data_IF_783131521999
#
_entry.id   IF_783131521999
#
_cell.length_a   1.000
_cell.length_b   1.000
_cell.length_c   1.000
_cell.angle_alpha   90.00
_cell.angle_beta   90.00
_cell.angle_gamma   90.00
#
_symmetry.space_group_name_H-M   'P 1'
#
loop_
_entity.id
_entity.type
_entity.pdbx_description
1 polymer ?
#
# COMPACT_ATOMS: atom_id res chain seq x y z
N UNK A 1 9.07 16.18 -5.71
CA UNK A 1 7.59 14.92 -5.66
C UNK A 1 8.08 13.27 -5.63
N UNK A 2 7.94 12.48 -4.25
CA UNK A 2 8.62 11.32 -4.19
C UNK A 2 6.95 10.37 -4.95
N UNK A 3 7.20 10.12 -6.75
CA UNK A 3 6.37 9.58 -7.11
C UNK A 3 6.52 7.80 -6.80
N UNK A 4 5.37 7.00 -6.36
CA UNK A 4 5.35 5.84 -6.49
C UNK A 4 6.02 5.27 -7.77
N UNK A 5 7.09 4.22 -8.51
CA UNK A 5 7.30 3.66 -9.45
C UNK A 5 6.36 2.60 -9.56
N UNK A 6 5.95 2.12 -10.73
CA UNK A 6 5.16 0.89 -10.68
C UNK A 6 6.02 0.27 -11.51
N UNK A 7 5.94 -1.04 -11.69
CA UNK A 7 6.57 -1.94 -12.77
C UNK A 7 5.74 -1.72 -14.04
N UNK A 8 6.09 -1.67 -14.93
CA UNK A 8 5.38 -2.02 -16.27
C UNK A 8 6.22 -2.49 -17.58
N UNK A 9 5.44 -2.80 -18.77
CA UNK A 9 5.95 -3.34 -19.99
C UNK A 9 5.70 -2.06 -21.27
N UNK A 10 6.19 -2.04 -21.91
CA UNK A 10 6.26 -0.54 -23.40
C UNK A 10 5.66 -1.89 -23.98
N UNK A 11 4.86 -1.37 -24.90
CA UNK A 11 3.90 -2.02 -26.07
C UNK A 11 4.42 -1.78 -27.01
N UNK A 12 5.27 -0.65 -27.56
CA UNK A 12 6.44 -0.63 -28.26
C UNK A 12 7.09 0.74 -27.86
N UNK A 13 8.20 0.43 -28.78
CA UNK A 13 9.03 1.77 -28.77
C UNK A 13 9.07 2.96 -28.87
N UNK A 14 9.08 3.55 -27.92
CA UNK A 14 8.82 4.90 -27.64
C UNK A 14 9.77 5.83 -26.72
N UNK A 15 10.07 7.21 -27.49
CA UNK A 15 11.10 7.62 -26.93
C UNK A 15 10.39 8.94 -25.47
N UNK A 16 10.69 8.89 -24.63
CA UNK A 16 9.93 9.99 -23.58
C UNK A 16 10.88 10.53 -22.56
N UNK A 17 10.70 12.21 -22.67
CA UNK A 17 11.41 13.22 -21.77
C UNK A 17 11.39 13.28 -20.39
N UNK A 18 11.90 12.49 -19.65
CA UNK A 18 12.04 12.90 -18.29
C UNK A 18 12.97 13.79 -17.69
N UNK A 19 13.01 15.11 -16.61
CA UNK A 19 13.62 15.54 -16.06
C UNK A 19 14.92 16.20 -16.96
N UNK A 20 14.39 17.06 -18.79
CA UNK A 20 15.37 17.48 -19.54
C UNK A 20 16.15 16.04 -20.26
N UNK A 21 15.85 14.89 -19.93
CA UNK A 21 16.90 13.94 -20.65
C UNK A 21 16.03 13.15 -21.37
N UNK A 22 16.14 12.90 -22.58
CA UNK A 22 15.42 11.86 -23.62
C UNK A 22 15.45 10.34 -23.52
N UNK A 23 14.69 9.63 -22.84
CA UNK A 23 14.49 8.39 -22.09
C UNK A 23 13.87 6.86 -23.17
N UNK A 24 14.63 6.25 -23.89
CA UNK A 24 13.67 5.45 -24.59
C UNK A 24 13.41 4.27 -24.55
N UNK A 25 12.37 3.97 -24.12
CA UNK A 25 11.31 2.86 -23.37
C UNK A 25 11.33 1.99 -24.62
N UNK A 26 12.16 0.60 -24.39
CA UNK A 26 12.14 -0.36 -25.36
C UNK A 26 10.47 -1.08 -25.04
N UNK A 27 10.28 -2.17 -26.32
CA UNK A 27 9.10 -2.87 -26.29
C UNK A 27 9.49 -3.53 -25.88
N UNK A 28 8.49 -4.48 -24.71
CA UNK A 28 8.64 -5.50 -24.19
C UNK A 28 9.58 -5.94 -22.93
N UNK A 29 10.15 -4.38 -22.83
CA UNK A 29 10.94 -4.39 -21.39
C UNK A 29 10.52 -4.25 -20.03
N UNK A 30 10.59 -4.94 -19.10
CA UNK A 30 10.68 -4.73 -18.19
C UNK A 30 11.09 -3.54 -17.64
N UNK A 31 9.98 -2.09 -16.98
CA UNK A 31 10.69 -1.39 -16.35
C UNK A 31 10.18 -0.44 -15.24
N UNK A 32 10.30 0.05 -14.59
CA UNK A 32 9.87 0.89 -13.41
C UNK A 32 9.41 2.99 -13.94
N UNK A 33 8.43 2.98 -14.23
CA UNK A 33 7.84 4.30 -14.12
C UNK A 33 7.27 5.35 -13.16
N UNK A 34 7.32 6.09 -12.91
CA UNK A 34 6.56 6.60 -11.70
C UNK A 34 4.88 6.95 -12.68
N UNK A 35 4.26 5.86 -11.27
CA UNK A 35 2.65 6.58 -11.45
C UNK A 35 2.11 7.34 -12.88
N UNK A 36 2.17 8.20 -12.20
CA UNK A 36 1.39 9.81 -12.63
C UNK A 36 2.14 9.81 -14.67
N UNK A 37 3.03 8.38 -14.85
CA UNK A 37 3.02 9.27 -16.77
C UNK A 37 2.83 7.78 -16.91
N UNK A 38 2.70 6.61 -16.45
CA UNK A 38 1.45 5.90 -17.02
C UNK A 38 0.84 5.73 -18.02
N UNK A 39 -0.38 6.89 -17.36
CA UNK A 39 -1.39 7.05 -18.22
C UNK A 39 -1.44 7.55 -19.42
N UNK A 40 -0.22 8.59 -19.55
CA UNK A 40 0.48 8.85 -20.99
C UNK A 40 1.22 8.06 -22.12
N UNK A 41 1.47 7.04 -21.26
CA UNK A 41 2.41 6.05 -22.24
C UNK A 41 1.17 4.43 -22.64
N UNK A 42 2.02 4.08 -23.75
CA UNK A 42 1.57 3.18 -24.49
C UNK A 42 2.19 1.82 -23.51
N UNK A 43 2.12 1.28 -22.48
CA UNK A 43 2.48 -0.01 -21.61
C UNK A 43 1.49 -0.35 -20.88
N UNK A 44 2.10 -1.52 -20.85
CA UNK A 44 0.81 -2.71 -19.92
C UNK A 44 1.80 -2.59 -18.51
N UNK A 45 1.32 -2.09 -17.19
CA UNK A 45 0.94 -2.44 -15.55
C UNK A 45 1.16 -3.51 -15.27
N UNK A 46 2.45 -4.36 -14.74
CA UNK A 46 2.43 -5.75 -13.95
C UNK A 46 1.75 -5.92 -12.83
N UNK A 47 0.27 -6.44 -12.35
CA UNK A 47 -0.23 -6.53 -11.84
C UNK A 47 0.33 -7.14 -10.43
N UNK A 48 -0.18 -7.53 -9.34
CA UNK A 48 0.16 -7.90 -8.57
C UNK A 48 -0.49 -9.12 -8.15
N UNK A 49 0.65 -10.91 -8.72
CA UNK A 49 0.03 -12.43 -8.68
C UNK A 49 -0.67 -12.75 -7.27
N UNK A 50 -1.31 -13.44 -7.33
CA UNK A 50 -2.00 -14.19 -6.11
C UNK A 50 -0.25 -14.57 -4.80
N UNK A 51 0.17 -15.12 -5.83
CA UNK A 51 1.45 -15.73 -5.00
C UNK A 51 2.17 -14.63 -4.65
N UNK A 52 2.18 -13.77 -4.97
CA UNK A 52 3.34 -12.06 -4.07
C UNK A 52 2.40 -12.28 -3.07
N UNK A 53 0.70 -12.18 -3.01
CA UNK A 53 -0.44 -11.55 -1.92
C UNK A 53 0.05 -12.73 -1.07
N UNK A 54 -0.53 -14.01 -1.31
CA UNK A 54 -0.31 -15.42 -0.65
C UNK A 54 0.75 -15.24 0.39
N UNK A 55 2.09 -15.08 -0.17
CA UNK A 55 3.56 -14.06 0.83
C UNK A 55 3.33 -13.90 2.03
N UNK A 56 2.87 -12.35 1.15
CA UNK A 56 2.58 -11.13 2.31
C UNK A 56 2.20 -11.53 3.69
N UNK A 57 0.59 -12.84 2.96
CA UNK A 57 -0.21 -13.12 4.22
C UNK A 57 0.36 -14.01 4.97
N UNK A 58 1.36 -14.82 4.71
CA UNK A 58 2.42 -15.79 5.06
C UNK A 58 3.40 -14.91 6.22
N UNK A 59 3.48 -13.81 6.18
CA UNK A 59 4.46 -13.01 6.98
C UNK A 59 3.56 -12.66 7.76
N UNK A 60 2.25 -12.60 8.00
CA UNK A 60 1.34 -11.33 8.34
C UNK A 60 0.65 -12.67 9.93
N UNK A 61 1.41 -13.59 9.90
CA UNK A 61 1.41 -14.86 11.13
C UNK A 61 2.12 -14.60 12.22
N UNK A 62 2.86 -13.53 12.12
CA UNK A 62 4.33 -12.89 12.90
C UNK A 62 3.36 -11.74 13.31
N UNK A 63 3.46 -11.62 14.84
CA UNK A 63 3.23 -10.47 15.97
C UNK A 63 2.96 -8.99 15.19
N UNK A 64 4.24 -8.80 14.15
CA UNK A 64 4.05 -7.35 13.90
C UNK A 64 3.72 -7.15 12.71
N UNK A 65 2.91 -6.36 11.85
CA UNK A 65 2.77 -5.89 10.76
C UNK A 65 3.75 -6.17 9.74
N UNK A 66 3.98 -7.01 8.57
CA UNK A 66 4.66 -7.20 7.65
C UNK A 66 5.04 -5.87 7.17
N UNK A 67 6.39 -5.58 6.41
CA UNK A 67 6.56 -4.69 5.68
C UNK A 67 6.29 -5.04 4.00
N UNK A 68 5.31 -4.16 3.14
CA UNK A 68 4.48 -4.26 2.18
C UNK A 68 5.66 -3.81 1.16
N UNK A 69 5.37 -3.81 -0.24
CA UNK A 69 6.36 -2.79 -1.10
C UNK A 69 5.47 -1.28 -1.23
N UNK A 70 5.79 -0.49 -1.51
CA UNK A 70 5.43 0.94 -1.66
C UNK A 70 4.66 1.08 -3.07
N UNK A 71 4.75 0.33 -4.01
CA UNK A 71 3.80 0.34 -4.82
C UNK A 71 3.02 -1.07 -4.62
N UNK A 72 2.46 -1.77 -3.47
CA UNK A 72 1.45 -2.33 -3.61
C UNK A 72 0.03 -2.15 -3.83
N UNK A 73 -0.24 -1.04 -3.25
CA UNK A 73 -1.86 -0.34 -3.30
C UNK A 73 -1.79 -0.29 -5.00
N UNK A 74 -0.85 0.51 -5.53
CA UNK A 74 -0.77 0.78 -6.50
C UNK A 74 -0.94 -0.37 -7.83
N UNK A 75 0.05 -1.31 -7.42
CA UNK A 75 -0.27 -2.55 -8.44
C UNK A 75 -1.44 -3.47 -8.17
N UNK A 76 -1.80 -3.21 -7.23
CA UNK A 76 -3.59 -4.22 -6.78
C UNK A 76 -4.34 -3.22 -7.60
N UNK A 77 -4.60 -1.64 -7.80
CA UNK A 77 -4.96 -1.21 -8.53
C UNK A 77 -5.67 -1.78 -9.98
N UNK A 78 -4.30 -2.26 -10.60
CA UNK A 78 -4.08 -3.31 -12.46
C UNK A 78 -4.50 -4.66 -12.13
N UNK A 79 -4.78 -5.22 -10.86
CA UNK A 79 -4.95 -6.63 -10.64
C UNK A 79 -6.96 -6.94 -11.19
N UNK A 80 -6.51 -7.55 -12.46
CA UNK A 80 -7.65 -8.22 -12.91
C UNK A 80 -8.36 -9.67 -12.17
N UNK A 81 -6.96 -10.47 -11.77
CA UNK A 81 -6.69 -11.58 -11.58
C UNK A 81 -7.87 -12.13 -10.37
N UNK A 82 -9.05 -12.84 -10.26
CA UNK A 82 -10.10 -13.14 -9.31
C UNK A 82 -9.13 -13.52 -7.62
N UNK A 83 -8.52 -14.18 -8.13
CA UNK A 83 -7.58 -15.17 -6.98
C UNK A 83 -6.75 -13.85 -6.40
N UNK A 84 -6.16 -13.59 -6.84
CA UNK A 84 -5.18 -11.80 -6.51
C UNK A 84 -6.06 -10.98 -5.49
N UNK A 85 -7.40 -10.76 -6.02
CA UNK A 85 -8.45 -9.89 -5.40
C UNK A 85 -8.61 -10.66 -4.25
N UNK A 86 -9.14 -12.10 -3.92
CA UNK A 86 -9.60 -12.36 -2.81
C UNK A 86 -8.45 -12.33 -2.02
N UNK A 87 -7.35 -12.77 -2.36
CA UNK A 87 -6.13 -12.81 -1.60
C UNK A 87 -5.61 -11.19 -0.43
N UNK A 88 -5.92 -10.53 -1.70
CA UNK A 88 -5.82 -8.82 -1.09
C UNK A 88 -6.64 -8.83 0.25
N UNK A 89 -8.05 -8.76 -0.29
CA UNK A 89 -9.09 -9.20 0.70
C UNK A 89 -8.71 -9.34 2.06
N UNK A 90 -8.33 -10.91 2.04
CA UNK A 90 -8.10 -11.45 3.12
C UNK A 90 -6.75 -11.09 3.78
N UNK A 91 -5.85 -9.99 3.04
CA UNK A 91 -4.57 -9.32 3.23
C UNK A 91 -5.02 -8.24 4.83
N UNK A 92 -6.19 -7.54 3.65
CA UNK A 92 -6.47 -6.22 3.97
C UNK A 92 -7.45 -6.33 5.72
N UNK A 93 -7.68 -7.69 5.92
CA UNK A 93 -8.69 -8.02 7.09
C UNK A 93 -8.03 -8.21 7.95
N UNK A 94 -6.91 -9.04 7.72
CA UNK A 94 -5.66 -8.91 8.40
C UNK A 94 -4.64 -7.94 8.81
N UNK A 95 -4.85 -7.33 8.00
CA UNK A 95 -3.72 -6.19 8.39
C UNK A 95 -4.41 -5.16 9.10
N UNK A 96 -5.88 -4.91 8.90
CA UNK A 96 -6.74 -3.80 9.73
C UNK A 96 -7.10 -4.39 11.50
N UNK A 97 -6.67 -5.93 11.56
CA UNK A 97 -7.09 -6.57 12.87
C UNK A 97 -5.75 -5.79 13.67
N UNK A 98 -4.82 -6.18 13.24
CA UNK A 98 -3.16 -5.85 13.52
C UNK A 98 -3.48 -3.96 13.80
N UNK A 99 -3.28 -3.35 13.16
CA UNK A 99 -3.54 -2.15 13.01
C UNK A 99 -4.01 -1.12 14.53
N UNK A 100 -5.93 -2.35 14.10
CA UNK A 100 -6.42 -1.66 15.30
C UNK A 100 -5.74 -1.83 16.33
N UNK A 101 -5.22 -3.05 16.90
CA UNK A 101 -4.50 -3.53 18.11
C UNK A 101 -3.32 -2.91 18.04
N UNK A 102 -2.73 -2.15 17.28
CA UNK A 102 -1.80 -1.52 17.53
C UNK A 102 -1.96 0.04 18.01
N UNK A 103 -2.99 0.88 17.30
CA UNK A 103 -3.87 1.56 17.76
C UNK A 103 -4.39 1.50 19.03
N UNK A 104 -4.74 1.10 20.12
CA UNK A 104 -4.41 0.81 20.95
C UNK A 104 -3.22 0.97 22.05
N UNK A 105 -2.56 0.80 21.78
CA UNK A 105 -1.33 0.83 22.59
C UNK A 105 -0.05 1.72 21.32
N UNK A 106 -0.17 2.89 20.95
CA UNK A 106 0.31 3.81 20.21
C UNK A 106 1.75 3.79 20.07
N UNK A 107 2.50 3.11 19.01
CA UNK A 107 3.78 2.54 18.78
C UNK A 107 4.20 3.45 17.72
N UNK A 108 5.81 3.83 17.38
CA UNK A 108 5.94 4.49 16.49
C UNK A 108 5.83 3.32 15.36
N UNK A 109 5.61 3.84 14.35
CA UNK A 109 5.29 2.05 13.00
C UNK A 109 5.48 3.19 11.82
N UNK A 110 6.32 2.32 10.96
CA UNK A 110 6.51 2.71 9.53
C UNK A 110 5.18 1.88 8.83
N UNK A 111 4.46 2.85 8.64
CA UNK A 111 2.81 1.94 7.17
C UNK A 111 3.16 2.72 5.99
N UNK A 112 2.68 1.96 4.98
CA UNK A 112 2.07 2.89 4.17
C UNK A 112 1.18 3.80 4.21
N UNK A 113 1.17 5.01 3.11
CA UNK A 113 0.44 6.28 3.39
C UNK A 113 -1.23 6.14 3.65
N UNK A 114 -1.31 4.76 3.30
CA UNK A 114 -2.95 4.55 2.95
C UNK A 114 -3.43 3.66 4.32
N UNK A 115 -2.24 2.92 5.29
CA UNK A 115 -2.61 2.39 6.44
C UNK A 115 -2.61 3.36 7.64
N UNK A 116 -1.29 4.57 7.23
CA UNK A 116 -0.48 5.34 8.14
C UNK A 116 -2.25 6.43 8.58
N UNK A 117 -3.14 6.64 7.40
CA UNK A 117 -4.28 7.46 7.53
C UNK A 117 -5.24 6.57 8.62
N UNK A 118 -5.35 5.12 8.18
CA UNK A 118 -6.38 4.49 9.18
C UNK A 118 -5.85 4.27 10.65
N UNK A 119 -4.27 4.19 10.66
CA UNK A 119 -3.79 3.73 11.98
C UNK A 119 -3.69 5.30 12.90
N UNK A 120 -3.62 6.57 12.67
CA UNK A 120 -3.31 7.65 13.10
C UNK A 120 -5.32 8.17 14.02
N UNK A 121 -6.41 7.62 12.36
CA UNK A 121 -7.43 8.10 13.20
C UNK A 121 -8.45 7.04 14.17
N UNK A 122 -8.13 5.81 13.84
CA UNK A 122 -8.43 5.05 15.05
C UNK A 122 -7.52 4.97 16.28
N UNK A 123 -6.32 5.60 16.14
CA UNK A 123 -5.40 5.84 17.47
C UNK A 123 -6.09 7.12 18.23
N UNK A 124 -6.71 8.22 17.27
CA UNK A 124 -7.14 9.58 18.03
C UNK A 124 -8.53 8.67 18.77
N UNK A 125 -9.01 8.20 17.51
CA UNK A 125 -10.77 7.90 18.45
C UNK A 125 -10.48 6.91 19.67
N UNK A 126 -9.50 6.14 19.95
CA UNK A 126 -9.49 5.59 21.49
C UNK A 126 -8.84 6.22 22.45
N UNK A 127 -8.09 7.28 21.86
CA UNK A 127 -7.72 8.28 22.75
C UNK A 127 -8.67 9.00 22.96
N UNK A 128 -9.40 9.22 22.76
CA UNK A 128 -10.74 10.31 22.61
C UNK A 128 -11.45 9.50 23.62
N UNK A 129 -11.88 8.18 23.30
CA UNK A 129 -13.06 7.47 24.21
C UNK A 129 -12.17 6.77 25.46
N UNK A 130 -10.70 6.87 25.60
CA UNK A 130 -10.30 6.38 27.12
C UNK A 130 -10.32 7.41 27.89
N UNK A 131 -10.45 8.80 27.20
CA UNK A 131 -10.44 10.15 27.94
C UNK A 131 -11.55 10.30 28.46
N UNK A 132 -12.67 9.92 27.96
CA UNK A 132 -14.20 10.28 28.23
C UNK A 132 -14.46 9.07 29.34
N UNK A 133 -14.04 8.14 29.28
CA UNK A 133 -14.23 6.86 29.98
C UNK A 133 -13.49 7.15 31.51
N UNK A 134 -11.84 7.93 31.63
CA UNK A 134 -11.35 8.19 32.71
C UNK A 134 -12.19 9.35 33.10
N UNK A 135 -12.75 10.15 32.93
CA UNK A 135 -13.06 11.41 33.23
C UNK A 135 -14.87 10.70 34.28
N UNK A 136 -15.50 9.92 33.14
CA UNK A 136 -16.71 9.50 33.56
C UNK A 136 -16.22 8.78 34.98
N UNK A 137 -15.29 7.73 35.10
CA UNK A 137 -15.19 6.81 35.96
C UNK A 137 -14.44 7.34 37.25
N UNK A 138 -13.29 8.14 37.04
CA UNK A 138 -12.17 8.27 37.58
C UNK A 138 -13.26 10.06 38.43
N UNK A 139 -13.68 10.73 37.91
CA UNK A 139 -14.21 12.32 38.25
C UNK A 139 -13.07 12.98 38.54
N UNK A 140 -12.20 12.76 37.23
CA UNK A 140 -10.52 13.76 37.03
C UNK A 140 -11.34 15.09 35.71
N UNK A 141 -11.63 16.35 36.48
CA UNK A 141 -11.65 17.59 35.67
C UNK A 141 -11.01 17.27 34.12
#
# INVERSE_FOLDING_TARGET
MHSTKIPVIPRREQTVEMNGEEYTLKEGELIELPKWLVPMLDVECVPLKSSEIKAMLMKERGPKLAEIPDDFYDRMEFSQDREAQKAFLQLLDVRLEKIAKMSCHPVDLELPDEEQVLYTQITELVATWKKDVVRKVLHQD
#
